data_IF_479821869133
#
_entry.id   IF_479821869133
#
_cell.length_a   1.000
_cell.length_b   1.000
_cell.length_c   1.000
_cell.angle_alpha   90.00
_cell.angle_beta   90.00
_cell.angle_gamma   90.00
#
_symmetry.space_group_name_H-M   'P 1'
#
loop_
_entity.id
_entity.type
_entity.pdbx_description
1 polymer ?
#
# COMPACT_ATOMS: atom_id res chain seq x y z
N UNK A 1 9.02 -3.48 17.00
CA UNK A 1 8.84 -4.25 15.34
C UNK A 1 9.24 -2.69 14.23
N UNK A 2 9.57 -2.99 13.15
CA UNK A 2 9.65 -1.82 12.28
C UNK A 2 8.59 -1.66 11.66
N UNK A 3 8.21 -0.34 11.33
CA UNK A 3 6.80 0.25 10.23
C UNK A 3 7.76 -0.19 9.04
N UNK A 4 6.66 0.04 7.78
CA UNK A 4 6.87 -0.32 6.31
C UNK A 4 5.88 1.20 5.40
N UNK A 5 6.17 1.08 4.69
CA UNK A 5 5.61 2.26 3.68
C UNK A 5 4.77 0.70 2.56
N UNK A 6 3.88 1.35 2.53
CA UNK A 6 3.03 0.79 1.45
C UNK A 6 3.66 -0.42 -0.06
N UNK A 7 4.97 0.61 -0.09
CA UNK A 7 6.04 0.22 -1.01
C UNK A 7 7.06 -1.00 -0.90
N UNK A 8 7.27 -0.78 0.84
CA UNK A 8 8.13 -1.84 1.27
C UNK A 8 7.69 -3.07 1.32
N UNK A 9 6.18 -2.83 2.21
CA UNK A 9 5.37 -3.83 2.19
C UNK A 9 5.12 -4.88 0.95
N UNK A 10 4.88 -3.93 0.26
CA UNK A 10 4.83 -4.83 -1.42
C UNK A 10 6.01 -5.76 -1.29
N UNK A 11 7.35 -4.89 -1.47
CA UNK A 11 8.17 -5.39 -2.13
C UNK A 11 9.13 -6.66 -1.50
N UNK A 12 8.59 -6.48 -0.17
CA UNK A 12 8.78 -7.50 0.76
C UNK A 12 8.14 -8.86 0.32
N UNK A 13 7.25 -9.09 -0.02
CA UNK A 13 6.06 -9.95 -0.06
C UNK A 13 6.25 -10.34 -2.05
N UNK A 14 7.37 -9.87 -2.86
CA UNK A 14 8.04 -9.78 -4.34
C UNK A 14 7.13 -9.43 -5.41
N UNK A 15 6.35 -8.47 -5.00
CA UNK A 15 5.15 -8.02 -5.72
C UNK A 15 5.57 -6.73 -6.40
N UNK A 16 5.45 -7.06 -8.15
CA UNK A 16 5.70 -5.74 -8.31
C UNK A 16 4.45 -5.06 -8.39
N UNK A 17 4.87 -3.58 -9.04
CA UNK A 17 3.40 -2.47 -8.86
C UNK A 17 2.15 -2.87 -9.62
N UNK A 18 2.38 -3.53 -10.47
CA UNK A 18 1.40 -4.32 -11.60
C UNK A 18 0.66 -4.50 -11.33
N UNK A 19 1.21 -5.83 -10.47
CA UNK A 19 0.63 -7.73 -10.15
C UNK A 19 -0.33 -6.97 -8.77
N UNK A 20 0.12 -6.33 -7.94
CA UNK A 20 -0.05 -5.95 -6.71
C UNK A 20 -1.81 -4.71 -6.56
N UNK A 21 -1.34 -4.09 -7.55
CA UNK A 21 -2.73 -3.25 -8.09
C UNK A 21 -3.55 -4.06 -8.35
N UNK A 22 -3.97 -4.99 -9.53
CA UNK A 22 -4.59 -6.17 -9.86
C UNK A 22 -4.60 -7.09 -8.98
N UNK A 23 -4.22 -7.20 -7.98
CA UNK A 23 -4.66 -8.11 -7.03
C UNK A 23 -5.40 -7.21 -5.92
N UNK A 24 -5.39 -5.85 -5.71
CA UNK A 24 -6.37 -5.00 -4.82
C UNK A 24 -7.20 -4.68 -5.69
N UNK A 25 -7.06 -5.28 -7.05
CA UNK A 25 -8.50 -4.72 -8.18
C UNK A 25 -8.55 -3.11 -7.81
N UNK A 26 -7.41 -2.45 -8.43
CA UNK A 26 -7.41 -1.11 -8.48
C UNK A 26 -6.39 -0.73 -9.71
N UNK A 27 -6.29 0.14 -10.29
CA UNK A 27 -5.16 0.65 -11.36
C UNK A 27 -4.22 1.01 -10.90
N UNK A 28 -3.08 1.08 -11.74
CA UNK A 28 -1.42 0.99 -11.21
C UNK A 28 -1.19 2.10 -10.68
N UNK A 29 -2.05 3.47 -11.30
CA UNK A 29 -2.33 4.55 -11.05
C UNK A 29 -2.42 4.95 -9.90
N UNK A 30 -3.34 4.27 -9.23
CA UNK A 30 -3.42 4.46 -8.28
C UNK A 30 -3.37 3.85 -6.94
N UNK A 31 -2.53 2.67 -7.24
CA UNK A 31 -1.16 2.14 -6.06
C UNK A 31 -0.05 3.08 -6.48
N UNK A 32 -0.13 3.36 -7.11
CA UNK A 32 1.43 4.47 -7.53
C UNK A 32 0.93 5.76 -6.49
N UNK A 33 -0.71 6.33 -6.72
CA UNK A 33 -0.63 7.70 -5.70
C UNK A 33 -0.66 7.26 -4.30
N UNK A 34 -1.11 6.10 -4.25
CA UNK A 34 -1.30 5.40 -2.58
C UNK A 34 0.24 5.56 -2.03
N UNK A 35 1.65 4.97 -2.89
CA UNK A 35 2.75 4.54 -2.56
C UNK A 35 3.48 6.05 -2.22
N UNK A 36 3.13 7.09 -3.13
CA UNK A 36 3.49 7.90 -2.88
C UNK A 36 3.08 9.23 -2.57
N UNK A 37 1.68 8.59 -1.52
CA UNK A 37 1.09 10.14 -0.80
C UNK A 37 0.30 10.79 -1.15
N UNK A 38 -0.12 10.44 -2.81
CA UNK A 38 -1.20 11.57 -3.49
C UNK A 38 -2.25 11.56 -3.00
N UNK A 39 -2.62 9.89 -2.26
CA UNK A 39 -4.00 9.46 -2.05
C UNK A 39 -3.68 8.44 -0.88
N UNK A 40 -4.84 8.51 -0.41
CA UNK A 40 -4.88 7.44 0.46
C UNK A 40 -6.02 6.00 0.50
N UNK A 41 -5.38 4.74 0.80
CA UNK A 41 -6.51 3.89 0.45
C UNK A 41 -7.53 3.72 0.77
N UNK A 42 -9.03 3.63 0.98
CA UNK A 42 -9.78 3.35 1.48
C UNK A 42 -9.88 2.64 2.39
N UNK A 43 -10.94 2.43 3.83
CA UNK A 43 -10.25 1.31 4.58
C UNK A 43 -10.87 -0.18 4.41
N UNK A 44 -11.93 -0.65 3.16
CA UNK A 44 -12.06 -1.69 2.55
C UNK A 44 -10.78 -2.09 1.84
N UNK A 45 -10.04 -1.08 1.37
CA UNK A 45 -8.99 -1.92 0.38
C UNK A 45 -7.78 -1.14 1.51
N UNK A 46 -7.81 -1.31 2.68
CA UNK A 46 -6.50 -1.81 3.77
C UNK A 46 -6.50 -2.81 4.30
N UNK A 47 -7.49 -3.75 4.39
CA UNK A 47 -7.94 -4.81 4.63
C UNK A 47 -7.08 -5.68 3.60
N UNK A 48 -7.71 -5.23 2.27
CA UNK A 48 -7.22 -6.37 1.36
C UNK A 48 -5.48 -6.16 1.47
N UNK A 49 -4.84 -4.70 1.55
CA UNK A 49 -3.51 -4.83 1.08
C UNK A 49 -2.78 -5.73 2.55
N UNK A 50 -3.65 -5.49 3.91
CA UNK A 50 -2.78 -6.33 5.04
C UNK A 50 -2.97 -7.72 4.61
N UNK A 51 -3.85 -8.02 3.67
CA UNK A 51 -3.61 -9.53 3.77
C UNK A 51 -3.27 -10.17 2.68
N UNK A 52 -2.91 -9.28 1.59
CA UNK A 52 -2.03 -9.63 -0.03
C UNK A 52 -0.43 -8.93 0.79
N UNK A 53 -0.46 -8.35 1.41
CA UNK A 53 1.06 -7.49 1.93
C UNK A 53 1.43 -8.74 2.91
N UNK A 54 0.78 -9.32 4.15
CA UNK A 54 0.96 -10.07 5.05
C UNK A 54 1.46 -9.37 5.97
N UNK A 55 0.92 -8.36 6.39
CA UNK A 55 1.41 -7.17 7.51
C UNK A 55 0.48 -6.94 8.30
N UNK A 56 0.31 -6.26 9.60
CA UNK A 56 -1.03 -5.96 10.55
C UNK A 56 -0.90 -4.09 9.55
N UNK A 57 -2.21 -4.11 10.14
CA UNK A 57 -2.19 -1.79 9.78
C UNK A 57 -1.41 -1.28 10.80
N UNK A 58 -1.17 -1.71 11.73
CA UNK A 58 0.29 -1.16 13.01
C UNK A 58 1.00 -1.27 12.51
N UNK A 59 1.92 -2.29 11.25
CA UNK A 59 2.87 -1.74 11.03
C UNK A 59 3.42 -0.94 9.80
N UNK A 60 1.70 -0.60 9.30
CA UNK A 60 2.35 0.20 7.91
C UNK A 60 2.56 1.45 8.11
N UNK A 61 3.36 2.17 7.05
CA UNK A 61 3.12 3.72 7.76
C UNK A 61 2.76 4.66 6.03
N UNK A 62 1.48 5.13 6.13
CA UNK A 62 1.45 6.10 4.83
C UNK A 62 1.90 7.32 4.78
N UNK A 63 2.38 7.70 3.59
CA UNK A 63 2.74 8.90 3.08
C UNK A 63 1.85 9.74 2.92
N UNK A 64 2.14 11.07 3.30
CA UNK A 64 1.48 12.00 3.27
C UNK A 64 1.92 13.64 2.45
N UNK A 65 1.71 13.34 0.94
CA UNK A 65 2.42 14.10 0.01
C UNK A 65 2.78 15.62 0.86
N UNK A 66 1.37 16.03 1.29
CA UNK A 66 1.12 17.18 1.35
C UNK A 66 0.41 17.33 3.02
N UNK A 67 1.44 17.42 3.57
CA UNK A 67 0.87 17.38 5.23
C UNK A 67 0.28 18.89 5.70
N UNK A 68 0.76 19.59 5.32
CA UNK A 68 -0.09 21.05 5.64
C UNK A 68 -0.32 21.09 7.28
#
# INVERSE_FOLDING_TARGET
>A
MAKLTLKAARVNVGLDQKTAAKELKISNKTLGNWENGVSAPKPEKIDLICNLYKVNYDDLIFLVANPL
#
